data_IF_474738463352
#
_entry.id   IF_474738463352
#
_cell.length_a   1.000
_cell.length_b   1.000
_cell.length_c   1.000
_cell.angle_alpha   90.00
_cell.angle_beta   90.00
_cell.angle_gamma   90.00
#
_symmetry.space_group_name_H-M   'P 1'
#
loop_
_entity.id
_entity.type
_entity.pdbx_description
1 polymer ?
#
# COMPACT_ATOMS: atom_id res chain seq x y z
N UNK A 1 14.55 3.71 0.26
CA UNK A 1 13.53 3.69 0.83
C UNK A 1 12.28 3.64 -0.81
N UNK A 2 12.42 2.66 -0.89
CA UNK A 2 11.15 2.34 -2.59
C UNK A 2 9.66 2.69 -1.82
N UNK A 3 9.45 3.57 -2.99
CA UNK A 3 7.20 3.77 -2.62
C UNK A 3 6.77 3.25 -3.94
N UNK A 4 6.27 2.34 -4.08
CA UNK A 4 5.07 2.37 -4.77
C UNK A 4 3.65 2.41 -4.40
N UNK A 5 2.62 2.35 -6.00
CA UNK A 5 1.80 2.44 -5.82
C UNK A 5 1.26 1.02 -6.02
N UNK A 6 -0.37 0.66 -5.15
CA UNK A 6 -0.52 -0.77 -5.13
C UNK A 6 -2.33 -0.09 -4.75
N UNK A 7 -3.07 -1.13 -5.14
CA UNK A 7 -4.18 -1.32 -5.17
C UNK A 7 -4.39 -2.13 -3.33
N UNK A 8 -5.21 -1.57 -3.02
CA UNK A 8 -5.60 -2.43 -1.39
C UNK A 8 -6.90 -2.55 -1.25
N UNK A 9 -7.52 -3.53 -1.39
CA UNK A 9 -9.17 -3.12 -1.89
C UNK A 9 -9.30 -2.38 -3.58
N UNK A 10 -9.84 -1.87 -2.86
CA UNK A 10 -10.41 -1.05 -4.07
C UNK A 10 -9.47 0.33 -4.26
N UNK A 11 -8.79 0.92 -2.91
CA UNK A 11 -8.17 1.59 -2.76
C UNK A 11 -6.76 2.20 -3.57
N UNK A 12 -6.33 2.56 -4.37
CA UNK A 12 -5.06 3.05 -4.43
C UNK A 12 -4.17 3.72 -3.71
N UNK A 13 -3.46 3.49 -3.18
CA UNK A 13 -2.12 3.80 -2.03
C UNK A 13 -0.87 3.42 -2.00
N UNK A 14 -0.27 4.51 -1.73
CA UNK A 14 1.42 4.11 -1.88
C UNK A 14 1.52 3.39 -0.82
N UNK A 15 2.80 2.65 -1.21
CA UNK A 15 3.70 1.22 -0.12
C UNK A 15 4.96 1.76 -0.39
N UNK A 16 5.03 1.67 1.20
CA UNK A 16 6.69 2.23 1.45
C UNK A 16 7.16 0.74 2.04
N UNK A 17 8.62 0.28 1.18
CA UNK A 17 9.57 -0.51 1.98
C UNK A 17 10.13 0.42 2.89
N UNK A 18 10.25 -0.52 3.93
CA UNK A 18 10.77 0.20 5.34
C UNK A 18 11.88 -0.99 6.00
N UNK A 19 12.88 -1.01 5.72
CA UNK A 19 13.93 -1.65 6.76
C UNK A 19 13.88 -1.34 7.90
N UNK A 20 13.53 -0.08 8.55
CA UNK A 20 13.52 0.52 9.39
C UNK A 20 12.69 -0.14 10.56
N UNK A 21 11.52 -0.83 10.02
CA UNK A 21 10.34 -0.69 10.38
C UNK A 21 10.06 -2.93 10.65
N UNK A 22 9.89 -3.01 11.84
CA UNK A 22 10.04 -4.42 12.49
C UNK A 22 8.80 -5.11 11.74
N UNK A 23 7.44 -5.14 11.09
CA UNK A 23 6.20 -5.12 11.78
C UNK A 23 5.31 -4.32 10.26
N UNK A 24 3.93 -5.01 9.76
CA UNK A 24 3.35 -4.06 9.04
C UNK A 24 2.59 -2.82 9.61
N UNK A 25 2.06 -1.65 8.71
CA UNK A 25 1.32 -0.93 9.40
C UNK A 25 0.28 -0.69 8.04
N UNK A 26 -0.99 -0.51 8.29
CA UNK A 26 -2.09 -0.48 7.29
C UNK A 26 -3.02 0.67 7.58
N UNK A 27 -3.32 1.87 6.85
CA UNK A 27 -4.01 3.20 7.45
C UNK A 27 -5.33 2.53 7.91
N UNK A 28 -5.77 2.91 9.00
CA UNK A 28 -6.92 2.09 9.20
C UNK A 28 -8.14 2.24 8.53
N UNK A 29 -8.54 3.20 7.73
CA UNK A 29 -9.59 3.25 7.22
C UNK A 29 -9.18 2.30 5.44
N UNK A 30 -8.54 1.88 5.26
CA UNK A 30 -8.43 0.42 4.21
C UNK A 30 -8.96 -0.62 4.90
N UNK A 31 -9.02 -1.22 6.36
CA UNK A 31 -9.21 -1.89 6.88
C UNK A 31 -11.09 -2.20 7.42
N UNK A 32 -11.75 -3.17 7.38
CA UNK A 32 -12.92 -3.13 7.36
C UNK A 32 -12.71 -3.80 8.75
N UNK A 33 -13.92 -3.05 9.82
CA UNK A 33 -13.96 -3.57 10.61
C UNK A 33 -14.36 -5.07 11.14
N UNK A 34 -14.40 -5.70 10.65
CA UNK A 34 -14.46 -7.35 10.24
C UNK A 34 -13.38 -8.09 10.43
N UNK A 35 -12.23 -7.22 9.81
CA UNK A 35 -10.99 -7.96 9.60
C UNK A 35 -9.86 -7.35 10.94
N UNK A 36 -10.50 -7.13 12.30
CA UNK A 36 -9.53 -6.48 12.81
C UNK A 36 -9.41 -7.94 13.85
N UNK A 37 -8.73 -8.10 14.53
CA UNK A 37 -8.50 -9.45 15.23
C UNK A 37 -8.82 -9.07 16.67
N UNK A 38 -9.16 -8.14 16.83
CA UNK A 38 -9.70 -7.42 18.97
C UNK A 38 -8.50 -7.45 19.13
N UNK A 39 -7.15 -7.86 18.92
CA UNK A 39 -5.76 -7.58 19.40
C UNK A 39 -5.41 -5.84 19.32
N UNK A 40 -4.95 -5.89 21.02
CA UNK A 40 -4.04 -3.95 20.40
C UNK A 40 -2.56 -4.42 20.60
N UNK A 41 -1.72 -4.02 20.16
CA UNK A 41 -0.61 -4.35 20.22
C UNK A 41 0.11 -2.88 20.62
N UNK A 42 1.68 -2.68 21.05
CA UNK A 42 2.37 -1.49 21.25
C UNK A 42 3.34 -1.10 20.14
N UNK A 43 2.89 0.06 19.76
CA UNK A 43 4.33 0.28 18.69
C UNK A 43 5.09 1.46 19.23
N UNK A 44 6.56 1.38 18.90
CA UNK A 44 7.61 1.93 19.72
C UNK A 44 7.73 3.18 18.13
N UNK A 45 7.38 4.25 18.86
CA UNK A 45 8.15 5.56 17.07
C UNK A 45 9.00 5.99 17.28
N UNK A 46 9.67 6.84 16.21
CA UNK A 46 10.85 7.59 16.26
C UNK A 46 11.28 8.18 17.65
N UNK A 47 10.09 9.10 17.84
CA UNK A 47 10.10 9.92 18.80
C UNK A 47 10.31 9.47 20.25
N UNK A 48 10.49 8.13 20.31
CA UNK A 48 10.16 7.50 21.92
C UNK A 48 9.12 7.14 21.94
N UNK A 49 7.82 7.70 22.12
CA UNK A 49 6.33 7.87 22.25
C UNK A 49 5.74 5.93 21.93
N UNK A 50 5.25 5.51 22.93
CA UNK A 50 4.36 4.34 22.62
C UNK A 50 3.54 4.48 22.65
N UNK A 51 2.60 3.90 21.08
CA UNK A 51 1.18 4.27 20.64
C UNK A 51 0.68 2.68 20.90
N UNK A 52 -0.93 2.54 21.42
CA UNK A 52 -1.53 1.13 21.65
C UNK A 52 -2.40 1.32 20.54
N UNK A 53 -1.88 0.39 19.47
CA UNK A 53 -2.36 0.27 18.15
C UNK A 53 -3.76 -1.29 17.12
N UNK A 54 -4.57 -1.12 17.09
CA UNK A 54 -5.18 -2.15 16.76
C UNK A 54 -4.54 -2.96 15.54
N UNK A 55 -4.89 -4.50 15.77
CA UNK A 55 -4.11 -5.66 14.87
C UNK A 55 -5.80 -5.92 14.16
N UNK A 56 -5.22 -6.14 12.77
CA UNK A 56 -5.98 -6.20 11.56
C UNK A 56 -5.23 -7.28 10.76
N UNK A 57 -6.26 -8.50 10.16
CA UNK A 57 -5.60 -9.40 9.55
C UNK A 57 -5.98 -8.91 7.74
N UNK A 58 -4.86 -8.67 7.24
CA UNK A 58 -5.28 -7.87 5.98
C UNK A 58 -4.57 -8.87 4.46
N UNK A 59 -5.19 -9.27 3.48
CA UNK A 59 -4.53 -9.44 2.30
C UNK A 59 -3.33 -8.21 1.37
N UNK A 60 -2.19 -8.82 1.55
CA UNK A 60 -1.36 -7.83 0.74
C UNK A 60 -0.90 -8.26 -0.70
N UNK A 61 -0.97 -7.42 -1.59
CA UNK A 61 -0.68 -7.67 -2.86
C UNK A 61 0.45 -6.37 -3.61
N UNK A 62 1.89 -7.02 -3.38
CA UNK A 62 2.41 -5.73 -3.73
C UNK A 62 3.90 -6.63 -4.27
N UNK A 63 4.59 -6.02 -4.78
CA UNK A 63 6.38 -6.44 -5.11
C UNK A 63 6.87 -7.22 -4.47
N UNK A 64 6.83 -6.77 -2.98
CA UNK A 64 7.31 -7.24 -1.53
C UNK A 64 6.83 -8.03 -1.22
N UNK A 65 5.79 -8.44 -1.12
CA UNK A 65 5.26 -9.70 -0.61
C UNK A 65 3.41 -9.48 -1.23
N UNK A 66 3.18 -11.25 -1.26
CA UNK A 66 1.71 -11.49 -1.50
C UNK A 66 1.23 -12.11 -0.37
N UNK A 67 0.29 -11.67 -0.11
CA UNK A 67 -0.47 -13.02 0.81
C UNK A 67 -0.95 -12.30 2.26
N UNK A 68 -1.76 -13.12 3.48
CA UNK A 68 -2.18 -12.92 4.25
C UNK A 68 -1.55 -12.56 5.38
N UNK A 69 -1.50 -11.30 6.11
CA UNK A 69 -0.46 -11.08 7.42
C UNK A 69 -1.18 -10.32 8.64
N UNK A 70 -0.83 -10.21 9.80
CA UNK A 70 -1.13 -9.58 10.78
C UNK A 70 -0.45 -7.60 10.78
N UNK A 71 -1.17 -7.33 10.53
CA UNK A 71 -0.70 -5.54 10.28
C UNK A 71 -1.43 -5.03 11.48
N UNK A 72 -0.42 -3.43 12.04
CA UNK A 72 -1.26 -2.66 13.08
C UNK A 72 -1.49 -1.51 11.99
N UNK A 73 -2.42 -1.31 12.44
CA UNK A 73 -3.97 -0.37 11.99
C UNK A 73 -3.32 1.04 12.59
N UNK A 74 -3.04 1.74 11.76
CA UNK A 74 -2.81 3.44 13.00
C UNK A 74 -3.90 4.16 11.80
N UNK A 75 -4.39 5.20 12.75
CA UNK A 75 -5.23 6.05 11.93
C UNK A 75 -4.79 6.98 10.81
N UNK A 76 -3.43 8.04 10.96
CA UNK A 76 -2.94 8.93 10.08
C UNK A 76 -1.72 8.65 10.24
N UNK A 77 -1.05 7.16 9.39
CA UNK A 77 0.29 6.97 8.87
C UNK A 77 0.48 7.85 7.49
N UNK A 78 1.66 8.18 7.19
CA UNK A 78 2.43 8.82 6.00
C UNK A 78 2.19 8.20 5.12
N UNK A 79 1.80 6.78 5.01
CA UNK A 79 1.85 6.01 3.80
C UNK A 79 0.64 5.02 4.27
N UNK A 80 -0.04 4.86 2.94
CA UNK A 80 -1.38 3.86 2.78
C UNK A 80 -0.98 2.21 3.65
N UNK A 81 -0.04 2.11 3.09
CA UNK A 81 0.90 0.69 3.94
C UNK A 81 2.37 0.69 3.78
N UNK A 82 2.47 0.29 5.27
CA UNK A 82 4.47 0.10 5.28
C UNK A 82 4.29 -1.42 5.71
N UNK A 83 5.31 -1.75 5.07
CA UNK A 83 6.01 -2.85 4.95
C UNK A 83 6.95 -3.31 5.49
N UNK A 84 7.10 -3.27 7.00
CA UNK A 84 8.57 -3.68 8.06
C UNK A 84 9.34 -5.13 7.58
N UNK A 85 10.23 -5.25 8.11
CA UNK A 85 10.69 -6.61 8.05
C UNK A 85 10.31 -8.10 8.79
N UNK A 86 9.14 -8.97 7.96
CA UNK A 86 8.78 -9.57 8.39
C UNK A 86 9.18 -10.88 7.79
N UNK A 87 9.15 -11.96 7.93
CA UNK A 87 9.31 -13.45 7.70
C UNK A 87 8.71 -13.60 5.85
N UNK A 88 9.60 -13.90 4.68
CA UNK A 88 9.29 -14.00 3.68
C UNK A 88 9.06 -12.41 2.78
N UNK A 89 9.32 -11.56 3.16
CA UNK A 89 9.45 -10.57 2.61
C UNK A 89 10.45 -10.16 1.78
N UNK A 90 10.67 -9.25 -0.07
CA UNK A 90 11.56 -9.46 -0.72
C UNK A 90 12.32 -7.93 -0.05
N UNK A 91 13.72 -8.09 -0.46
CA UNK A 91 14.86 -6.77 -0.03
C UNK A 91 14.31 -5.71 -1.01
N UNK A 92 14.61 -4.59 -0.15
CA UNK A 92 13.85 -3.16 -0.78
C UNK A 92 14.55 -3.07 -2.35
N UNK A 93 15.90 -3.76 -2.45
CA UNK A 93 16.28 -3.35 -3.77
C UNK A 93 15.92 -4.13 -4.90
N UNK A 94 15.36 -5.82 -4.53
CA UNK A 94 15.17 -6.85 -5.32
C UNK A 94 13.32 -6.77 -5.19
N UNK A 95 12.99 -5.74 -5.58
CA UNK A 95 11.06 -6.03 -5.65
C UNK A 95 10.77 -6.91 -7.21
N UNK A 96 9.71 -8.05 -6.77
CA UNK A 96 9.72 -8.71 -8.04
C UNK A 96 9.22 -8.24 -8.88
N UNK A 97 9.99 -8.01 -10.17
CA UNK A 97 10.11 -7.80 -11.74
C UNK A 97 9.00 -8.13 -12.28
N UNK A 98 8.42 -9.14 -11.97
CA UNK A 98 6.72 -9.31 -12.81
C UNK A 98 5.72 -9.61 -12.15
N UNK A 99 5.56 -8.91 -10.83
CA UNK A 99 4.27 -8.06 -10.51
C UNK A 99 3.65 -7.15 -11.09
N UNK A 100 2.51 -7.54 -10.90
CA UNK A 100 1.95 -6.84 -11.90
C UNK A 100 0.52 -6.22 -10.73
N UNK A 101 0.07 -4.98 -10.44
CA UNK A 101 -1.09 -5.00 -9.80
C UNK A 101 -2.50 -5.61 -10.26
N UNK A 102 -3.42 -6.43 -9.64
CA UNK A 102 -4.56 -7.08 -9.82
C UNK A 102 -5.55 -6.10 -9.77
N UNK A 103 -5.97 -5.55 -10.84
CA UNK A 103 -7.09 -4.63 -10.85
C UNK A 103 -8.13 -5.67 -11.04
N UNK A 104 -8.99 -6.01 -9.95
CA UNK A 104 -10.07 -6.53 -9.99
C UNK A 104 -11.20 -5.11 -10.67
N UNK A 105 -10.99 -5.20 -11.76
CA UNK A 105 -12.60 -4.74 -12.30
C UNK A 105 -13.65 -5.19 -12.35
N UNK A 106 -14.76 -5.04 -10.98
CA UNK A 106 -16.12 -5.34 -11.61
C UNK A 106 -16.61 -4.53 -13.06
N UNK A 107 -16.78 -5.53 -14.12
CA UNK A 107 -16.79 -5.40 -15.22
C UNK A 107 -17.74 -4.14 -15.51
N UNK A 108 -17.18 -2.84 -15.89
CA UNK A 108 -17.74 -1.64 -16.25
C UNK A 108 -16.81 -0.25 -15.78
N UNK A 109 -15.48 -0.36 -15.33
CA UNK A 109 -14.79 0.62 -15.15
C UNK A 109 -13.44 0.43 -15.47
N UNK A 110 -13.12 0.71 -16.59
CA UNK A 110 -11.30 0.68 -16.48
C UNK A 110 -10.64 1.30 -16.58
N UNK A 111 -9.96 1.26 -15.61
CA UNK A 111 -8.81 1.80 -14.96
C UNK A 111 -8.11 1.71 -15.27
N UNK A 112 -7.67 2.61 -16.35
CA UNK A 112 -6.03 2.75 -17.53
C UNK A 112 -4.93 3.56 -16.42
N UNK A 113 -4.40 3.10 -15.80
CA UNK A 113 -2.82 3.70 -15.45
C UNK A 113 -1.91 3.66 -16.19
N UNK A 114 -2.30 4.96 -16.61
CA UNK A 114 -1.18 5.95 -18.16
C UNK A 114 0.07 5.74 -16.91
N UNK A 115 0.80 5.26 -17.63
CA UNK A 115 2.12 5.61 -17.07
C UNK A 115 2.72 6.27 -18.61
N UNK A 116 2.55 7.68 -17.88
CA UNK A 116 2.89 8.79 -19.19
C UNK A 116 4.83 8.67 -19.49
N UNK A 117 5.15 7.86 -20.73
CA UNK A 117 6.04 8.19 -21.22
C UNK A 117 6.05 9.55 -22.36
N UNK A 118 7.18 10.34 -22.71
CA UNK A 118 7.22 11.78 -22.93
C UNK A 118 7.08 11.11 -24.88
N UNK A 119 5.94 11.97 -25.46
CA UNK A 119 6.10 12.36 -27.04
C UNK A 119 5.49 11.40 -27.89
N UNK A 120 4.54 12.01 -28.58
CA UNK A 120 3.06 11.85 -28.86
C UNK A 120 2.25 10.87 -30.01
N UNK A 121 1.41 10.58 -30.28
CA UNK A 121 0.27 10.93 -31.29
C UNK A 121 -0.78 10.28 -31.00
N UNK A 122 -1.84 11.29 -30.64
CA UNK A 122 -3.33 10.92 -30.76
C UNK A 122 -3.70 9.54 -30.85
N UNK A 123 -4.57 9.44 -29.51
CA UNK A 123 -5.93 8.47 -29.90
C UNK A 123 -7.04 9.45 -28.19
N UNK A 124 -8.07 9.81 -29.25
CA UNK A 124 -9.20 10.58 -27.68
C UNK A 124 -9.82 9.73 -27.18
N UNK A 125 -9.49 8.99 -25.87
CA UNK A 125 -9.93 8.66 -24.83
C UNK A 125 -10.05 9.76 -23.80
N UNK A 126 -11.30 9.59 -23.18
CA UNK A 126 -11.27 11.24 -22.19
C UNK A 126 -10.79 11.20 -20.98
N UNK A 127 -9.73 11.36 -20.45
CA UNK A 127 -8.30 11.44 -19.62
C UNK A 127 -9.21 12.47 -18.52
N UNK A 128 -9.59 11.80 -17.26
CA UNK A 128 -9.76 12.69 -15.79
C UNK A 128 -8.57 13.29 -15.56
N UNK A 129 -8.31 14.44 -16.14
CA UNK A 129 -6.87 15.26 -15.77
C UNK A 129 -7.29 15.03 -14.25
N UNK A 130 -6.26 14.63 -13.59
CA UNK A 130 -5.33 15.07 -12.01
C UNK A 130 -4.61 15.88 -12.43
N UNK A 131 -4.60 17.05 -11.82
CA UNK A 131 -3.25 18.27 -12.18
C UNK A 131 -3.04 17.92 -10.41
N UNK A 132 -1.98 17.37 -10.50
CA UNK A 132 -0.23 17.37 -9.68
C UNK A 132 0.07 18.64 -9.30
N UNK A 133 -0.22 19.24 -9.21
CA UNK A 133 0.65 20.62 -8.67
C UNK A 133 1.53 20.15 -7.59
N UNK A 134 2.81 19.94 -7.95
CA UNK A 134 4.51 20.00 -7.60
C UNK A 134 4.38 21.09 -6.46
N UNK A 135 4.20 21.27 -5.49
CA UNK A 135 5.01 22.05 -3.95
C UNK A 135 5.79 21.15 -3.67
#
# INVERSE_FOLDING_TARGET
MPVYKVLVGDTLVSVLRDTGCSTVVVKRDLVDKSNLTGKVKKCLLLDGTIREVPEATTEIDTPFYVGKIEALCMEAPLYGLVLGNIPGIRNPWDPDKTWKPEVKTNSQDKIVLAVETRAPTARKESAIKFTVKNL
#
